data_IF_084774255357
#
_entry.id   IF_084774255357
#
_cell.length_a   1.000
_cell.length_b   1.000
_cell.length_c   1.000
_cell.angle_alpha   90.00
_cell.angle_beta   90.00
_cell.angle_gamma   90.00
#
_symmetry.space_group_name_H-M   'P 1'
#
loop_
_entity.id
_entity.type
_entity.pdbx_description
1 polymer ?
#
# COMPACT_ATOMS: atom_id res chain seq x y z
N UNK A 1 -11.57 -9.99 -0.94
CA UNK A 1 -11.17 -10.69 -1.98
C UNK A 1 -11.96 -9.79 -3.22
N UNK A 2 -11.42 -9.61 -4.51
CA UNK A 2 -12.42 -8.69 -5.55
C UNK A 2 -12.67 -9.55 -6.28
N UNK A 3 -14.04 -9.54 -7.11
CA UNK A 3 -14.19 -10.65 -7.89
C UNK A 3 -14.83 -9.89 -8.77
N UNK A 4 -14.20 -10.38 -10.33
CA UNK A 4 -14.53 -9.61 -11.68
C UNK A 4 -16.07 -10.32 -12.08
N UNK A 5 -17.02 -9.57 -12.06
CA UNK A 5 -17.75 -10.59 -12.79
C UNK A 5 -18.92 -9.50 -13.09
N UNK A 6 -20.16 -10.01 -14.23
CA UNK A 6 -20.87 -9.23 -15.15
C UNK A 6 -20.39 -7.87 -15.35
N UNK A 7 -18.98 -7.42 -16.01
CA UNK A 7 -18.00 -6.49 -16.01
C UNK A 7 -17.56 -5.72 -14.71
N UNK A 8 -18.63 -6.05 -13.44
CA UNK A 8 -18.07 -5.29 -12.35
C UNK A 8 -17.18 -5.76 -11.29
N UNK A 9 -16.72 -5.17 -10.60
CA UNK A 9 -15.81 -5.82 -9.27
C UNK A 9 -16.83 -5.88 -8.02
N UNK A 10 -16.72 -6.83 -7.62
CA UNK A 10 -17.76 -6.92 -6.00
C UNK A 10 -16.90 -7.56 -5.09
N UNK A 11 -17.39 -7.78 -3.53
CA UNK A 11 -16.04 -7.82 -2.67
C UNK A 11 -16.70 -8.88 -1.84
N UNK A 12 -15.99 -10.29 -1.95
CA UNK A 12 -16.08 -11.13 -0.72
C UNK A 12 -15.30 -11.13 0.41
N UNK A 13 -15.34 -11.89 1.62
CA UNK A 13 -14.63 -11.80 2.62
C UNK A 13 -14.52 -13.69 3.10
N UNK A 14 -13.46 -14.44 2.72
CA UNK A 14 -13.52 -15.76 3.31
C UNK A 14 -12.61 -15.59 4.83
N UNK A 15 -13.37 -16.97 5.29
CA UNK A 15 -12.39 -16.71 6.85
C UNK A 15 -12.19 -18.66 6.56
N UNK A 16 -10.96 -19.28 6.70
CA UNK A 16 -10.48 -20.81 6.34
C UNK A 16 -10.80 -21.37 8.25
N UNK A 17 -11.71 -22.03 8.22
CA UNK A 17 -12.01 -23.23 9.28
C UNK A 17 -10.41 -23.74 9.90
N UNK A 18 -10.58 -24.14 11.19
CA UNK A 18 -9.51 -23.78 11.69
C UNK A 18 -8.97 -25.71 11.52
N UNK A 19 -9.50 -26.49 10.67
CA UNK A 19 -8.73 -27.61 9.97
C UNK A 19 -8.38 -26.80 8.46
N UNK A 20 -8.13 -26.10 8.67
CA UNK A 20 -7.90 -25.63 7.06
C UNK A 20 -8.12 -25.71 6.03
N UNK A 21 -9.25 -26.70 5.88
CA UNK A 21 -9.83 -27.56 4.53
C UNK A 21 -10.53 -26.88 4.11
N UNK A 22 -11.46 -25.89 3.93
CA UNK A 22 -12.62 -24.93 3.45
C UNK A 22 -12.85 -23.51 4.02
N UNK A 23 -13.46 -22.68 3.30
CA UNK A 23 -13.81 -21.43 3.63
C UNK A 23 -14.82 -20.89 3.94
N UNK A 24 -15.01 -20.43 5.06
CA UNK A 24 -16.63 -19.80 5.38
C UNK A 24 -16.68 -18.17 4.86
N UNK A 25 -17.81 -18.44 3.87
CA UNK A 25 -17.88 -16.25 3.45
C UNK A 25 -18.59 -15.60 4.87
N UNK A 26 -17.80 -14.46 5.45
CA UNK A 26 -17.75 -13.54 6.25
C UNK A 26 -18.69 -12.57 5.68
N UNK A 27 -19.76 -12.39 5.94
CA UNK A 27 -20.47 -10.99 5.75
C UNK A 27 -19.86 -9.57 6.77
N UNK A 28 -19.96 -10.20 8.12
CA UNK A 28 -19.30 -9.01 8.90
C UNK A 28 -17.77 -9.63 9.01
N UNK A 29 -17.15 -8.44 9.49
CA UNK A 29 -15.64 -8.58 10.00
C UNK A 29 -15.40 -9.50 11.36
N UNK A 30 -14.11 -9.95 11.75
CA UNK A 30 -13.49 -10.78 12.39
C UNK A 30 -12.41 -9.86 12.75
N UNK A 31 -12.03 -10.68 14.07
CA UNK A 31 -10.98 -10.70 15.19
C UNK A 31 -10.23 -11.86 15.57
N UNK A 32 -9.23 -12.44 14.90
CA UNK A 32 -8.40 -13.41 15.12
C UNK A 32 -7.52 -13.40 15.78
N UNK A 33 -7.08 -14.14 16.35
CA UNK A 33 -5.91 -14.08 17.44
C UNK A 33 -4.76 -14.92 16.49
N UNK A 34 -3.63 -14.65 16.42
CA UNK A 34 -2.72 -15.29 15.01
C UNK A 34 -1.26 -15.24 15.92
N UNK A 35 -0.75 -16.28 16.23
CA UNK A 35 0.25 -16.84 16.93
C UNK A 35 1.70 -16.85 15.25
N UNK A 36 2.71 -16.67 15.46
CA UNK A 36 3.15 -17.10 14.52
C UNK A 36 4.87 -16.96 15.03
N UNK A 37 5.96 -17.80 14.39
CA UNK A 37 7.57 -17.20 14.72
C UNK A 37 7.96 -15.88 13.29
N UNK A 38 8.57 -14.62 13.72
CA UNK A 38 9.07 -14.29 13.28
C UNK A 38 10.63 -15.29 12.23
N UNK A 39 11.01 -14.00 11.23
CA UNK A 39 12.30 -14.69 10.75
C UNK A 39 13.45 -14.41 11.76
N UNK A 40 13.60 -14.31 12.72
CA UNK A 40 14.48 -14.52 13.75
C UNK A 40 14.30 -15.65 14.87
N UNK A 41 13.27 -16.25 14.47
CA UNK A 41 12.91 -17.48 15.59
C UNK A 41 12.03 -17.10 17.05
N UNK A 42 11.78 -15.61 16.85
CA UNK A 42 10.73 -14.95 18.06
C UNK A 42 9.41 -15.58 17.75
N UNK A 43 8.96 -16.01 18.59
CA UNK A 43 6.95 -16.59 18.95
C UNK A 43 6.71 -14.65 19.21
N UNK A 44 5.42 -14.61 17.94
CA UNK A 44 4.53 -13.47 17.86
C UNK A 44 3.41 -13.77 18.27
N UNK A 45 2.60 -12.79 18.26
CA UNK A 45 1.07 -12.35 18.89
C UNK A 45 0.45 -11.17 18.38
N UNK A 46 -0.44 -11.37 17.47
CA UNK A 46 -1.36 -10.58 17.23
C UNK A 46 -2.69 -10.45 16.83
N UNK A 47 -3.48 -9.72 17.72
CA UNK A 47 -5.14 -9.51 16.38
C UNK A 47 -4.99 -9.52 15.17
N UNK A 48 -5.75 -10.10 14.00
CA UNK A 48 -5.75 -10.27 12.67
C UNK A 48 -7.04 -9.67 12.84
N UNK A 49 -7.44 -8.43 12.18
CA UNK A 49 -8.74 -7.70 11.76
C UNK A 49 -8.71 -8.58 10.23
N UNK A 50 -9.87 -9.12 9.93
CA UNK A 50 -10.85 -9.47 9.08
C UNK A 50 -11.28 -8.38 8.65
N UNK A 51 -11.63 -7.59 7.59
CA UNK A 51 -12.43 -6.70 6.91
C UNK A 51 -13.70 -6.91 6.89
N UNK A 52 -14.84 -6.15 7.42
CA UNK A 52 -15.98 -6.70 6.85
C UNK A 52 -16.47 -6.02 5.08
N UNK A 53 -17.59 -6.94 4.58
CA UNK A 53 -17.60 -6.57 3.27
C UNK A 53 -18.11 -5.18 2.70
N UNK A 54 -18.66 -3.95 3.89
CA UNK A 54 -18.73 -2.74 3.79
C UNK A 54 -17.09 -2.29 3.83
N UNK A 55 -16.15 -2.53 4.54
CA UNK A 55 -15.16 -1.99 5.10
C UNK A 55 -14.04 -1.78 3.24
N UNK A 56 -14.37 -2.96 2.50
CA UNK A 56 -13.56 -3.05 1.08
C UNK A 56 -13.43 -1.55 0.33
N UNK A 57 -14.32 -0.68 0.45
CA UNK A 57 -14.45 0.16 -0.52
C UNK A 57 -13.94 1.34 0.35
N UNK A 58 -13.54 1.06 1.78
CA UNK A 58 -12.51 2.03 2.13
C UNK A 58 -10.99 2.16 1.59
N UNK A 59 -10.88 0.63 0.82
CA UNK A 59 -9.45 1.22 0.15
C UNK A 59 -9.61 0.68 -1.11
N UNK A 60 -10.47 -0.35 -1.63
CA UNK A 60 -10.94 -0.24 -3.19
C UNK A 60 -11.93 0.30 -3.83
N UNK A 61 -11.67 1.99 -3.69
CA UNK A 61 -12.17 2.97 -4.25
C UNK A 61 -12.05 3.64 -4.94
N UNK A 62 -12.08 4.10 -5.88
CA UNK A 62 -12.17 5.71 -6.98
C UNK A 62 -13.17 6.00 -7.42
N UNK A 63 -13.35 7.49 -6.87
CA UNK A 63 -14.63 7.78 -7.33
C UNK A 63 -16.03 7.38 -6.43
N UNK A 64 -16.81 7.12 -7.38
CA UNK A 64 -17.45 6.05 -7.44
C UNK A 64 -17.41 4.59 -7.48
N UNK A 65 -16.47 4.44 -7.67
CA UNK A 65 -16.23 3.13 -8.89
C UNK A 65 -15.45 2.16 -7.53
N UNK A 66 -16.22 0.73 -7.46
CA UNK A 66 -14.60 -0.20 -6.78
C UNK A 66 -13.72 -0.29 -7.48
N UNK A 67 -12.45 -0.77 -7.39
CA UNK A 67 -11.94 -1.05 -8.58
C UNK A 67 -10.69 -1.84 -7.39
N UNK A 68 -9.77 -2.84 -8.44
CA UNK A 68 -8.67 -3.16 -8.13
C UNK A 68 -8.01 -2.48 -6.72
N UNK A 69 -6.82 -2.93 -6.31
CA UNK A 69 -5.56 -2.48 -5.76
C UNK A 69 -4.66 -3.13 -5.96
N UNK A 70 -3.56 -2.92 -6.68
CA UNK A 70 -2.99 -4.19 -7.23
C UNK A 70 -1.19 -3.17 -8.02
N UNK A 71 -0.10 -3.69 -8.71
CA UNK A 71 0.76 -3.22 -8.71
C UNK A 71 0.75 -2.17 -9.82
N UNK A 72 1.24 -0.89 -9.56
CA UNK A 72 0.74 0.18 -10.81
C UNK A 72 2.21 0.00 -11.94
N UNK A 73 2.43 0.55 -13.31
CA UNK A 73 3.14 -0.12 -14.01
C UNK A 73 4.45 0.75 -13.71
N UNK A 74 4.66 2.18 -12.47
CA UNK A 74 5.69 2.70 -12.21
C UNK A 74 6.35 1.96 -10.94
N UNK A 75 5.58 0.44 -10.40
CA UNK A 75 6.09 -0.24 -9.25
C UNK A 75 7.16 -1.55 -10.07
N UNK A 76 6.66 -1.32 -11.35
CA UNK A 76 7.25 -2.80 -12.54
C UNK A 76 8.01 -2.38 -12.99
N UNK A 77 8.38 -0.84 -13.38
CA UNK A 77 9.70 0.09 -14.24
C UNK A 77 10.58 -0.47 -13.62
N UNK A 78 11.28 -2.06 -13.08
CA UNK A 78 12.21 -1.76 -12.67
C UNK A 78 13.33 -2.97 -13.12
N UNK A 79 14.73 -2.93 -12.85
CA UNK A 79 15.45 -3.67 -13.17
C UNK A 79 15.69 -5.41 -12.59
N UNK A 80 15.00 -6.63 -13.12
CA UNK A 80 14.48 -7.83 -12.22
C UNK A 80 16.02 -8.72 -13.24
N UNK A 81 16.52 -9.67 -11.76
CA UNK A 81 17.29 -10.72 -12.25
C UNK A 81 16.28 -12.08 -12.83
N UNK A 82 16.71 -12.90 -13.69
CA UNK A 82 16.06 -13.68 -15.18
C UNK A 82 17.49 -14.34 -15.22
N UNK A 83 17.93 -15.47 -14.28
CA UNK A 83 18.83 -16.32 -14.33
C UNK A 83 19.65 -15.14 -14.55
N UNK A 84 20.91 -15.61 -15.48
CA UNK A 84 21.96 -15.01 -15.50
C UNK A 84 22.11 -13.39 -15.70
N UNK A 85 20.70 -13.36 -16.33
CA UNK A 85 20.63 -11.39 -17.26
C UNK A 85 19.57 -10.71 -16.43
N UNK A 86 20.06 -9.32 -16.28
CA UNK A 86 19.51 -8.47 -16.00
C UNK A 86 18.31 -7.95 -17.26
N UNK A 87 17.46 -7.47 -16.59
CA UNK A 87 16.24 -6.87 -17.81
C UNK A 87 15.38 -6.34 -17.17
N UNK A 88 14.61 -5.26 -18.19
CA UNK A 88 13.60 -4.59 -17.13
C UNK A 88 11.98 -5.10 -16.75
N UNK A 89 11.91 -5.60 -15.53
CA UNK A 89 10.61 -6.20 -15.49
C UNK A 89 8.91 -5.97 -16.25
N UNK A 90 9.40 -4.76 -17.04
CA UNK A 90 7.72 -4.87 -18.32
C UNK A 90 7.87 -5.26 -19.18
N UNK A 91 9.42 -5.22 -19.89
CA UNK A 91 9.87 -5.86 -20.94
C UNK A 91 9.72 -7.49 -20.66
N UNK A 92 10.26 -7.97 -19.58
CA UNK A 92 9.98 -9.39 -19.10
C UNK A 92 8.67 -9.77 -19.14
N UNK A 93 7.73 -9.55 -18.72
CA UNK A 93 6.84 -9.33 -18.39
C UNK A 93 5.73 -9.44 -19.88
N UNK A 94 5.99 -8.82 -21.08
CA UNK A 94 5.67 -8.46 -22.36
C UNK A 94 5.94 -9.55 -23.22
N UNK A 95 7.16 -9.99 -22.73
CA UNK A 95 8.09 -11.04 -23.26
C UNK A 95 7.17 -12.26 -22.95
N UNK A 96 6.87 -12.97 -21.76
CA UNK A 96 6.34 -13.36 -21.28
C UNK A 96 4.82 -14.07 -21.83
N UNK A 97 4.05 -12.92 -22.41
CA UNK A 97 3.03 -12.57 -22.63
C UNK A 97 1.74 -12.64 -21.94
N UNK A 98 2.44 -11.80 -20.70
CA UNK A 98 1.40 -11.78 -19.43
C UNK A 98 1.02 -10.05 -19.41
N UNK A 99 1.73 -9.16 -20.06
CA UNK A 99 1.40 -7.70 -20.68
C UNK A 99 1.10 -7.72 -22.01
N UNK A 100 0.12 -6.70 -22.38
CA UNK A 100 0.58 -6.48 -23.77
C UNK A 100 1.61 -5.57 -24.19
N UNK A 101 2.07 -5.48 -25.30
CA UNK A 101 2.91 -4.66 -25.67
C UNK A 101 3.03 -2.76 -25.26
N UNK A 102 4.06 -2.50 -24.62
CA UNK A 102 3.72 -1.36 -24.53
C UNK A 102 5.00 -0.41 -24.63
N UNK A 103 5.22 0.83 -24.94
CA UNK A 103 6.42 1.73 -24.99
C UNK A 103 7.04 2.05 -23.41
N UNK A 104 7.59 1.15 -22.96
CA UNK A 104 8.24 1.08 -21.31
C UNK A 104 9.18 2.51 -21.50
N UNK A 105 9.61 3.21 -22.62
CA UNK A 105 10.57 4.40 -22.72
C UNK A 105 9.71 5.46 -22.20
N UNK A 106 10.67 6.26 -21.01
CA UNK A 106 10.26 7.28 -20.14
C UNK A 106 8.94 7.25 -19.34
N UNK A 107 8.81 5.77 -19.22
CA UNK A 107 8.20 5.60 -17.95
C UNK A 107 9.08 5.76 -16.19
N UNK A 108 8.07 6.47 -15.61
CA UNK A 108 8.49 6.96 -14.20
C UNK A 108 8.91 5.19 -13.63
N UNK A 109 9.75 5.38 -12.59
CA UNK A 109 10.33 3.92 -11.60
C UNK A 109 9.92 4.68 -10.36
N UNK A 110 9.32 3.79 -9.42
CA UNK A 110 8.75 4.55 -8.06
C UNK A 110 10.80 3.89 -7.63
N UNK A 111 11.43 4.37 -6.87
CA UNK A 111 12.34 4.36 -6.30
C UNK A 111 12.43 3.16 -4.95
N UNK A 112 13.23 2.08 -5.07
CA UNK A 112 13.11 1.45 -3.38
C UNK A 112 13.49 2.39 -2.20
N UNK A 113 12.87 2.46 -1.30
CA UNK A 113 12.03 2.95 -0.33
C UNK A 113 13.20 2.72 0.53
N UNK A 114 13.55 1.44 0.57
CA UNK A 114 14.75 0.50 0.98
C UNK A 114 16.38 1.15 0.80
N UNK A 115 16.37 1.04 -0.48
CA UNK A 115 17.70 1.22 -1.05
C UNK A 115 18.39 2.82 -0.45
N UNK A 116 19.55 2.65 1.03
CA UNK A 116 19.78 3.47 1.38
C UNK A 116 20.67 4.55 0.50
N UNK A 117 21.23 4.08 -0.44
CA UNK A 117 22.25 5.09 -1.38
C UNK A 117 21.05 6.37 -2.56
N UNK A 118 20.02 5.87 -2.35
CA UNK A 118 19.05 6.91 -2.81
C UNK A 118 19.29 7.92 -1.41
N UNK A 119 18.82 9.35 -2.50
CA UNK A 119 17.71 10.37 -1.75
C UNK A 119 16.96 10.01 -0.52
N UNK A 120 16.73 11.00 0.37
CA UNK A 120 15.74 10.70 1.51
C UNK A 120 14.24 10.42 0.77
N UNK A 121 14.26 11.92 0.25
CA UNK A 121 13.16 12.50 -0.53
C UNK A 121 12.68 11.66 -0.94
N UNK A 122 13.17 11.31 -2.46
CA UNK A 122 12.31 10.19 -2.94
C UNK A 122 11.77 9.07 -2.34
N UNK A 123 12.70 8.43 -1.71
CA UNK A 123 12.11 7.08 -0.92
C UNK A 123 11.10 7.24 -0.10
N UNK A 124 11.28 8.55 0.73
CA UNK A 124 9.92 9.07 1.67
C UNK A 124 8.64 8.88 0.52
N UNK A 125 9.07 9.53 -0.16
CA UNK A 125 7.75 9.69 -1.24
C UNK A 125 7.03 8.39 -2.46
N UNK A 126 8.49 7.59 -2.02
CA UNK A 126 7.62 6.09 -2.43
C UNK A 126 6.92 5.75 -1.41
N UNK A 127 7.46 5.52 0.11
CA UNK A 127 6.68 4.97 0.50
C UNK A 127 5.58 5.50 0.70
N UNK A 128 5.14 6.46 0.82
CA UNK A 128 3.74 7.20 0.96
C UNK A 128 2.87 6.87 -0.39
N UNK A 129 2.94 6.73 -1.40
CA UNK A 129 2.48 5.97 -2.80
C UNK A 129 2.08 5.05 -2.49
N UNK A 130 3.28 3.66 -1.98
CA UNK A 130 2.65 2.76 -1.69
C UNK A 130 1.70 2.83 -0.76
N UNK A 131 1.83 2.71 0.28
CA UNK A 131 1.44 3.05 1.73
C UNK A 131 0.20 3.72 1.41
N UNK A 132 0.01 4.86 1.24
CA UNK A 132 -0.74 6.08 1.47
C UNK A 132 -1.89 6.23 -0.03
N UNK A 133 -0.86 6.61 -0.96
CA UNK A 133 -1.76 7.61 -1.75
C UNK A 133 -3.50 6.80 -2.51
N UNK A 134 -3.48 5.73 -2.31
CA UNK A 134 -4.41 4.97 -2.89
C UNK A 134 -6.02 5.70 -2.07
N UNK A 135 -5.55 5.90 -0.85
CA UNK A 135 -6.40 6.72 0.31
C UNK A 135 -6.59 8.21 -0.13
N UNK A 136 -5.72 9.00 0.05
CA UNK A 136 -5.07 10.25 0.12
C UNK A 136 -4.07 10.62 -1.42
N UNK A 137 -5.45 11.24 -2.19
CA UNK A 137 -5.77 11.07 -3.82
C UNK A 137 -6.95 11.72 -4.18
N UNK A 138 -6.61 12.51 -5.18
CA UNK A 138 -8.19 13.34 -5.80
C UNK A 138 -9.31 12.09 -6.00
N UNK A 139 -9.01 10.73 -6.00
CA UNK A 139 -10.49 9.90 -6.02
C UNK A 139 -10.12 8.66 -5.16
N UNK A 140 -9.75 9.36 -4.19
CA UNK A 140 -9.21 8.42 -2.75
C UNK A 140 -10.37 8.99 -1.89
N UNK A 141 -10.44 7.75 -1.17
CA UNK A 141 -11.31 8.01 0.14
C UNK A 141 -10.78 9.23 0.92
N UNK A 142 -9.82 9.60 1.23
CA UNK A 142 -9.47 10.35 1.95
C UNK A 142 -9.58 11.89 1.33
N UNK A 143 -9.65 11.73 -0.36
CA UNK A 143 -9.87 12.79 -1.18
C UNK A 143 -9.98 14.55 -0.45
N UNK A 144 -11.44 14.29 0.62
CA UNK A 144 -11.78 15.67 1.29
C UNK A 144 -10.61 16.07 2.17
N UNK A 145 -9.30 15.22 2.44
CA UNK A 145 -8.59 15.35 3.21
C UNK A 145 -7.54 16.75 2.45
N UNK A 146 -6.88 17.47 3.28
CA UNK A 146 -5.68 17.97 2.94
C UNK A 146 -4.47 17.66 2.19
N UNK A 147 -4.19 16.15 2.07
CA UNK A 147 -3.14 15.36 1.37
C UNK A 147 -3.37 14.75 0.24
N UNK A 148 -2.48 14.75 -0.66
CA UNK A 148 -2.47 14.62 -1.57
C UNK A 148 -1.12 13.61 -1.75
N UNK A 149 -0.64 12.25 -1.68
CA UNK A 149 0.84 11.70 -0.98
C UNK A 149 0.82 10.87 -2.61
N UNK A 150 0.42 11.52 -3.76
CA UNK A 150 0.92 10.74 -5.54
C UNK A 150 2.52 11.01 -5.48
N UNK A 151 3.12 9.81 -5.63
CA UNK A 151 4.54 10.02 -6.09
C UNK A 151 5.19 10.96 -6.94
N UNK A 152 3.84 11.98 -7.95
CA UNK A 152 4.14 12.60 -8.76
C UNK A 152 3.92 14.26 -8.29
N UNK A 153 2.58 14.27 -7.24
CA UNK A 153 2.20 14.94 -6.87
C UNK A 153 3.24 16.50 -6.36
N UNK A 154 3.48 17.78 -6.98
CA UNK A 154 4.47 18.37 -6.63
C UNK A 154 4.10 18.68 -5.33
N UNK A 155 5.35 19.06 -4.45
CA UNK A 155 5.54 19.14 -3.11
C UNK A 155 4.67 20.03 -2.42
N UNK A 156 4.00 21.10 -2.76
CA UNK A 156 3.23 22.70 -2.53
C UNK A 156 1.80 21.89 -2.53
N UNK A 157 1.82 21.15 -3.48
CA UNK A 157 0.58 20.22 -3.69
C UNK A 157 -0.10 19.13 -2.77
N UNK A 158 0.89 18.38 -2.71
CA UNK A 158 0.85 17.34 -1.52
C UNK A 158 0.24 17.36 -0.07
N UNK A 159 0.13 18.64 0.46
CA UNK A 159 -0.19 19.46 1.60
C UNK A 159 0.73 19.04 3.02
N UNK A 160 1.93 17.98 2.62
CA UNK A 160 2.46 17.10 3.63
C UNK A 160 3.03 18.53 4.69
N UNK A 161 3.42 19.94 3.68
CA UNK A 161 4.23 20.91 4.93
C UNK A 161 3.22 20.96 6.07
N UNK A 162 2.22 21.33 5.47
CA UNK A 162 0.74 21.63 6.08
C UNK A 162 0.60 20.21 7.48
N UNK A 163 0.56 19.09 7.42
CA UNK A 163 0.13 17.61 7.96
C UNK A 163 1.43 17.47 8.80
N UNK A 164 2.53 17.88 8.39
CA UNK A 164 3.75 17.20 9.03
C UNK A 164 3.86 16.42 10.30
N UNK A 165 3.21 16.97 11.40
CA UNK A 165 3.49 16.53 12.39
C UNK A 165 2.45 15.78 12.92
N UNK A 166 0.94 16.10 12.53
CA UNK A 166 -0.07 14.53 12.40
C UNK A 166 0.51 13.34 11.72
N UNK A 167 1.19 13.37 10.61
CA UNK A 167 1.18 12.44 9.93
C UNK A 167 2.16 11.27 10.84
N UNK A 168 3.24 11.98 11.37
CA UNK A 168 4.49 11.17 12.00
C UNK A 168 3.24 10.78 13.37
N UNK A 169 2.55 11.69 14.32
CA UNK A 169 1.70 10.86 15.49
C UNK A 169 0.40 9.94 14.75
N UNK A 170 -0.43 9.84 13.62
CA UNK A 170 -1.44 9.34 13.50
C UNK A 170 -0.59 7.64 13.08
N UNK A 171 0.61 8.21 12.34
CA UNK A 171 1.15 6.68 12.15
C UNK A 171 1.91 5.57 12.88
N UNK A 172 2.12 6.58 14.32
CA UNK A 172 3.05 5.73 15.33
C UNK A 172 2.14 5.78 16.34
N UNK A 173 0.78 6.31 16.55
CA UNK A 173 0.09 5.62 17.99
C UNK A 173 -1.06 5.30 17.42
N UNK A 174 -1.42 4.02 17.99
CA UNK A 174 -2.46 2.95 17.93
C UNK A 174 -3.58 4.28 18.19
N UNK A 175 -4.95 3.59 17.86
CA UNK A 175 -5.91 4.08 19.16
C UNK A 175 -6.89 4.78 17.90
N UNK A 176 -7.76 5.32 18.23
CA UNK A 176 -9.03 6.08 17.27
C UNK A 176 -8.54 6.57 15.59
N UNK A 177 -7.29 7.27 16.11
CA UNK A 177 -7.04 8.51 15.18
C UNK A 177 -5.48 8.05 14.21
N UNK A 178 -5.17 6.61 14.48
CA UNK A 178 -4.40 6.08 14.12
C UNK A 178 -4.46 5.79 12.42
N UNK A 179 -3.33 6.17 11.87
CA UNK A 179 -3.33 6.05 10.09
C UNK A 179 -2.32 4.50 9.62
N UNK A 180 -2.54 3.69 8.97
CA UNK A 180 -4.15 4.16 8.03
C UNK A 180 -5.07 3.51 9.45
N UNK A 181 -6.38 3.82 8.65
CA UNK A 181 -7.45 3.89 10.31
C UNK A 181 -7.78 2.08 9.83
N UNK A 182 -7.79 1.38 8.90
CA UNK A 182 -7.99 0.48 8.49
C UNK A 182 -6.88 -0.83 8.02
N UNK A 183 -6.82 -2.01 8.46
CA UNK A 183 -5.56 -2.92 7.65
C UNK A 183 -4.47 -3.29 8.24
N UNK A 184 -4.33 -2.33 9.11
CA UNK A 184 -3.46 -2.97 10.33
C UNK A 184 -3.91 -2.92 11.79
N UNK A 185 -2.95 -3.40 12.37
CA UNK A 185 -2.57 -3.40 13.95
C UNK A 185 -1.37 -3.59 14.70
N UNK A 186 -0.59 -3.18 13.44
CA UNK A 186 0.66 -2.55 14.16
C UNK A 186 1.30 -1.70 13.38
N UNK A 187 2.20 -1.27 13.69
CA UNK A 187 3.24 -0.09 13.66
C UNK A 187 4.11 -0.29 12.70
N UNK A 188 4.21 -0.26 11.57
CA UNK A 188 6.04 -0.18 10.77
C UNK A 188 6.56 1.32 11.54
N UNK A 189 7.78 -0.06 11.98
CA UNK A 189 8.58 1.22 12.83
C UNK A 189 9.60 1.64 11.59
N UNK A 190 10.01 1.00 10.70
CA UNK A 190 10.76 1.28 9.21
C UNK A 190 9.94 2.48 8.21
N UNK A 191 8.94 2.33 8.63
CA UNK A 191 8.20 3.03 7.21
C UNK A 191 7.66 4.69 8.39
N UNK A 192 7.39 4.40 9.83
CA UNK A 192 7.79 5.61 10.62
C UNK A 192 9.01 6.37 10.85
N UNK A 193 9.78 5.76 11.12
CA UNK A 193 10.71 6.45 11.21
C UNK A 193 11.79 6.94 9.89
N UNK A 194 11.46 6.41 8.54
CA UNK A 194 11.76 7.07 7.41
C UNK A 194 10.71 8.03 7.22
N UNK A 195 9.58 8.14 7.21
CA UNK A 195 8.53 9.71 7.29
C UNK A 195 9.02 10.63 8.64
N UNK A 196 9.60 9.81 9.81
CA UNK A 196 9.77 10.64 10.49
C UNK A 196 11.19 12.17 10.12
N UNK A 197 12.12 11.21 9.51
CA UNK A 197 13.10 11.88 8.79
C UNK A 197 13.24 13.02 7.76
N UNK A 198 12.58 12.26 6.75
CA UNK A 198 11.92 13.03 5.81
C UNK A 198 11.15 14.14 6.35
N UNK A 199 10.06 14.29 7.49
CA UNK A 199 9.53 15.67 8.10
C UNK A 199 10.80 16.10 8.37
N UNK A 200 11.57 15.90 9.23
CA UNK A 200 12.71 16.79 10.37
C UNK A 200 13.38 17.67 8.79
N UNK A 201 13.84 16.73 7.90
CA UNK A 201 14.84 17.34 6.50
C UNK A 201 14.02 18.55 6.01
N UNK A 202 12.43 19.06 6.18
CA UNK A 202 11.66 19.87 5.57
C UNK A 202 11.75 21.00 6.93
N UNK A 203 11.77 20.44 8.13
CA UNK A 203 11.88 21.91 8.92
C UNK A 203 13.05 23.15 9.05
N UNK A 204 13.91 22.72 7.83
CA UNK A 204 15.58 23.67 7.64
C UNK A 204 14.70 24.35 6.22
#
# INVERSE_FOLDING_TARGET
MLLYSGSKWNVATYRWNEAQTDAELLTEGAAVPVYFEDRYGKRRHLVYKIPAQKDCGTCHRSGDKLVPLGPQIRNLNIRVEVGEKHMNQLAYLEKRGLLAQADVRGLTSLPDYKDSSLALTPRARAYLEMNCAHCHSETGTAASTSLDLRFDTPFEKTGIGYNKENMVIRMNTMGEYHMPKIGTTTVDEEGVKLIRDYIKSLAD
#
